data_IF_890136578324
#
_entry.id   IF_890136578324
#
_cell.length_a   1.000
_cell.length_b   1.000
_cell.length_c   1.000
_cell.angle_alpha   90.00
_cell.angle_beta   90.00
_cell.angle_gamma   90.00
#
_symmetry.space_group_name_H-M   'P 1'
#
loop_
_entity.id
_entity.type
_entity.pdbx_description
1 polymer ?
#
# COMPACT_ATOMS: atom_id res chain seq x y z
N UNK A 1 -10.41 13.94 -5.13
CA UNK A 1 -9.69 13.02 -4.40
C UNK A 1 -8.90 12.19 -5.93
N UNK A 2 -7.61 12.14 -5.57
CA UNK A 2 -7.06 11.53 -6.82
C UNK A 2 -5.91 10.45 -6.56
N UNK A 3 -6.10 9.45 -7.08
CA UNK A 3 -4.51 8.39 -7.19
C UNK A 3 -3.55 8.96 -7.51
N UNK A 4 -2.18 9.00 -6.98
CA UNK A 4 -0.70 9.04 -7.19
C UNK A 4 -0.23 7.66 -7.43
N UNK A 5 0.40 7.78 -8.79
CA UNK A 5 0.87 6.57 -9.29
C UNK A 5 2.53 6.75 -9.33
N UNK A 6 3.74 5.99 -8.66
CA UNK A 6 4.81 5.97 -8.80
C UNK A 6 5.43 4.96 -9.37
N UNK A 7 6.17 4.40 -9.91
CA UNK A 7 6.86 3.54 -11.14
C UNK A 7 8.19 3.59 -11.44
N UNK A 8 8.56 2.43 -11.31
CA UNK A 8 10.47 2.31 -11.71
C UNK A 8 10.46 2.89 -13.06
N UNK A 9 9.96 2.34 -14.30
CA UNK A 9 9.71 2.28 -15.86
C UNK A 9 8.23 2.71 -16.27
N UNK A 10 8.43 3.26 -17.89
CA UNK A 10 7.81 4.04 -18.11
C UNK A 10 6.14 2.95 -18.52
N UNK A 11 6.36 2.14 -17.50
CA UNK A 11 4.84 1.44 -17.74
C UNK A 11 3.49 1.94 -17.24
N UNK A 12 3.37 3.30 -17.29
CA UNK A 12 2.18 4.33 -17.18
C UNK A 12 1.09 3.69 -17.87
N UNK A 13 1.09 3.46 -19.31
CA UNK A 13 -0.33 2.45 -19.41
C UNK A 13 -0.67 0.82 -18.52
N UNK A 14 0.12 0.42 -17.87
CA UNK A 14 -0.24 -0.75 -17.16
C UNK A 14 -1.20 -0.68 -15.84
N UNK A 15 -1.49 0.63 -15.62
CA UNK A 15 -2.39 1.28 -14.29
C UNK A 15 -3.51 1.91 -14.78
N UNK A 16 -4.90 1.88 -14.47
CA UNK A 16 -5.84 2.43 -14.39
C UNK A 16 -6.62 2.80 -13.02
N UNK A 17 -7.12 3.42 -13.49
CA UNK A 17 -8.20 4.08 -11.90
C UNK A 17 -9.11 4.96 -12.36
N UNK A 18 -10.31 4.24 -12.04
CA UNK A 18 -12.04 4.51 -11.82
C UNK A 18 -12.27 4.44 -10.64
N UNK A 19 -12.77 5.95 -10.14
CA UNK A 19 -13.21 6.28 -8.52
C UNK A 19 -12.30 5.47 -7.81
N UNK A 20 -12.51 4.69 -6.83
CA UNK A 20 -11.85 4.19 -5.79
C UNK A 20 -11.19 2.63 -6.24
N UNK A 21 -11.66 2.29 -7.35
CA UNK A 21 -10.74 1.38 -8.11
C UNK A 21 -9.69 1.27 -8.48
N UNK A 22 -8.42 0.91 -8.17
CA UNK A 22 -6.95 0.66 -9.23
C UNK A 22 -6.93 -0.72 -9.52
N UNK A 23 -6.79 -0.78 -10.67
CA UNK A 23 -6.71 -2.21 -11.52
C UNK A 23 -4.79 -1.98 -12.38
N UNK A 24 -4.07 -2.93 -11.74
CA UNK A 24 -2.65 -3.07 -12.76
C UNK A 24 -2.71 -4.14 -13.24
N UNK A 25 -1.94 -3.89 -14.86
CA UNK A 25 -2.62 -5.23 -16.02
C UNK A 25 -0.90 -5.02 -16.11
N UNK A 26 0.17 -5.66 -15.93
CA UNK A 26 1.25 -5.49 -15.72
C UNK A 26 1.23 -7.25 -15.94
N UNK A 27 1.72 -7.82 -17.29
CA UNK A 27 2.38 -9.27 -17.26
C UNK A 27 3.54 -9.40 -17.38
N UNK A 28 4.68 -10.53 -16.70
CA UNK A 28 5.89 -11.00 -16.65
C UNK A 28 6.85 -9.83 -15.64
N UNK A 29 6.10 -8.98 -15.10
CA UNK A 29 7.02 -8.45 -14.27
C UNK A 29 8.21 -8.82 -13.12
N UNK A 30 9.39 -9.08 -13.28
CA UNK A 30 10.40 -8.96 -12.67
C UNK A 30 11.02 -7.73 -12.42
N UNK A 31 10.90 -7.10 -11.47
CA UNK A 31 11.19 -5.91 -10.98
C UNK A 31 10.95 -4.90 -9.33
N UNK A 32 11.19 -3.73 -9.78
CA UNK A 32 10.44 -2.90 -9.17
C UNK A 32 9.53 -2.75 -8.71
N UNK A 33 8.30 -2.69 -7.24
CA UNK A 33 6.96 -2.52 -7.49
C UNK A 33 6.51 -1.63 -7.96
N UNK A 34 5.77 -1.64 -8.60
CA UNK A 34 4.43 -0.63 -8.55
C UNK A 34 3.71 0.26 -7.51
N UNK A 35 3.97 1.33 -7.16
CA UNK A 35 3.33 1.93 -5.53
C UNK A 35 2.08 2.64 -6.19
N UNK A 36 1.04 2.69 -5.46
CA UNK A 36 -0.40 3.68 -6.30
C UNK A 36 -0.43 4.05 -4.51
N UNK A 37 -0.75 5.30 -4.51
CA UNK A 37 -1.20 5.72 -3.36
C UNK A 37 -2.95 7.02 -3.67
N UNK A 38 -3.41 6.16 -2.57
CA UNK A 38 -4.93 7.14 -2.56
C UNK A 38 -4.42 8.40 -1.28
N UNK A 39 -4.72 9.76 -1.87
CA UNK A 39 -4.63 10.12 -1.42
C UNK A 39 -5.85 11.06 -0.33
N UNK A 40 -5.62 10.34 0.56
CA UNK A 40 -7.12 10.47 1.63
C UNK A 40 -6.34 12.44 2.79
N UNK A 41 -7.53 12.92 3.38
CA UNK A 41 -7.28 13.82 3.75
C UNK A 41 -6.47 13.89 5.27
N UNK A 42 -6.74 12.15 5.60
CA UNK A 42 -6.14 12.18 7.04
C UNK A 42 -5.17 13.22 7.81
N UNK A 43 -5.75 14.01 8.24
CA UNK A 43 -5.17 15.00 9.22
C UNK A 43 -4.27 14.66 10.06
N UNK A 44 -3.77 15.20 10.87
CA UNK A 44 -2.19 15.07 11.94
C UNK A 44 -3.19 14.15 13.27
N UNK A 45 -4.62 14.23 13.35
CA UNK A 45 -5.37 14.02 14.50
C UNK A 45 -6.70 13.64 14.11
N UNK A 46 -7.30 12.22 14.68
CA UNK A 46 -8.48 11.39 14.52
C UNK A 46 -7.94 9.80 14.25
N UNK A 47 -9.64 9.73 14.13
CA UNK A 47 -9.05 7.96 14.29
C UNK A 47 -9.98 7.96 12.98
N UNK A 48 -9.30 7.06 11.71
CA UNK A 48 -9.21 6.27 10.21
C UNK A 48 -9.39 5.19 9.67
N UNK A 49 -10.50 4.66 9.35
CA UNK A 49 -10.38 3.23 8.66
C UNK A 49 -10.55 3.21 7.02
N UNK A 50 -9.71 2.96 6.72
CA UNK A 50 -9.90 2.33 4.85
C UNK A 50 -10.14 0.50 5.40
N UNK A 51 -10.99 0.46 4.11
CA UNK A 51 -11.20 -0.97 3.93
C UNK A 51 -10.65 -1.24 2.53
N UNK A 52 -9.99 -2.07 2.10
CA UNK A 52 -9.67 -2.37 0.85
C UNK A 52 -9.75 -3.72 0.57
N UNK A 53 -10.71 -4.09 -0.63
CA UNK A 53 -11.06 -5.32 -1.19
C UNK A 53 -10.59 -5.69 -2.38
N UNK A 54 -9.54 -6.95 -1.95
CA UNK A 54 -9.08 -7.82 -3.59
C UNK A 54 -9.85 -8.42 -4.26
N UNK A 55 -10.48 -7.57 -5.43
CA UNK A 55 -11.34 -8.12 -6.26
C UNK A 55 -11.00 -8.98 -7.38
N UNK A 56 -9.96 -8.64 -7.63
CA UNK A 56 -9.23 -9.52 -8.62
C UNK A 56 -7.43 -9.77 -8.56
N UNK A 57 -6.74 -10.67 -8.40
CA UNK A 57 -5.59 -10.71 -8.24
C UNK A 57 -4.82 -12.43 -8.89
N UNK A 58 -3.52 -11.83 -9.63
CA UNK A 58 -2.87 -13.14 -10.73
C UNK A 58 -2.60 -14.26 -9.75
N UNK A 59 -2.49 -15.01 -9.74
CA UNK A 59 -1.36 -16.21 -9.39
C UNK A 59 0.18 -15.60 -9.42
N UNK A 60 0.78 -15.11 -10.21
CA UNK A 60 1.49 -14.66 -9.99
C UNK A 60 2.21 -13.10 -9.59
N UNK A 61 2.32 -13.13 -8.29
CA UNK A 61 3.20 -11.37 -7.83
C UNK A 61 2.40 -12.02 -6.51
N UNK A 62 3.14 -10.76 -5.77
CA UNK A 62 2.73 -10.34 -4.54
C UNK A 62 1.81 -8.78 -4.94
N UNK A 63 1.24 -8.75 -3.54
CA UNK A 63 0.28 -7.76 -3.35
C UNK A 63 0.85 -7.24 -1.88
N UNK A 64 1.01 -5.91 -1.36
CA UNK A 64 0.89 -5.63 -0.14
C UNK A 64 0.00 -4.21 -0.04
N UNK A 65 -0.21 -3.92 1.39
CA UNK A 65 -0.94 -2.72 1.17
C UNK A 65 -1.00 -2.27 3.20
N UNK A 66 -0.98 -0.67 2.54
CA UNK A 66 -0.18 0.15 3.80
C UNK A 66 -0.66 1.41 4.11
N UNK A 67 0.26 2.03 5.32
CA UNK A 67 0.19 3.41 4.94
C UNK A 67 1.25 4.31 4.75
N UNK A 68 1.74 5.02 4.05
CA UNK A 68 2.59 6.32 4.02
C UNK A 68 2.25 7.60 4.45
N UNK A 69 3.76 8.14 5.05
CA UNK A 69 3.15 9.72 4.02
C UNK A 69 3.61 10.36 2.67
N UNK A 70 3.10 11.30 2.07
CA UNK A 70 3.15 12.19 1.11
C UNK A 70 4.48 12.61 0.37
N UNK A 71 5.13 12.51 1.54
CA UNK A 71 7.34 12.47 1.62
C UNK A 71 7.65 11.31 1.31
N UNK A 72 7.47 9.93 1.62
CA UNK A 72 7.68 8.77 1.76
C UNK A 72 7.59 7.93 0.79
N UNK A 73 6.53 8.49 0.30
CA UNK A 73 6.52 7.72 -1.35
C UNK A 73 6.88 8.56 -2.38
N UNK A 74 7.51 6.76 -2.71
CA UNK A 74 8.27 6.65 -3.72
C UNK A 74 8.46 5.65 -4.83
N UNK A 75 9.31 5.53 -5.78
CA UNK A 75 9.11 4.88 -6.76
C UNK A 75 9.81 3.37 -5.90
N UNK A 76 9.07 1.98 -6.74
CA UNK A 76 9.46 1.08 -6.66
C UNK A 76 10.03 0.33 -5.19
N UNK A 77 10.94 -0.28 -4.43
CA UNK A 77 11.57 -0.55 -3.05
C UNK A 77 12.17 1.02 -2.43
N UNK A 78 11.90 2.30 -3.05
CA UNK A 78 12.30 3.02 -1.73
C UNK A 78 10.96 3.56 -1.33
N UNK A 79 9.90 3.31 -1.12
CA UNK A 79 8.93 3.82 -0.96
C UNK A 79 9.27 3.46 0.99
N UNK A 80 8.66 4.26 2.02
CA UNK A 80 8.93 3.96 3.41
C UNK A 80 7.12 3.70 3.66
N UNK A 81 6.92 2.89 4.47
CA UNK A 81 5.85 2.90 4.58
C UNK A 81 5.44 1.38 5.60
N UNK A 82 4.20 1.71 6.27
CA UNK A 82 4.19 0.46 6.96
C UNK A 82 3.00 -0.65 6.31
N UNK A 83 3.51 -1.89 6.40
CA UNK A 83 3.11 -2.69 4.41
C UNK A 83 2.24 -3.79 5.54
N UNK A 84 0.87 -4.72 5.34
CA UNK A 84 0.76 -6.07 5.61
C UNK A 84 0.76 -6.52 4.26
N UNK A 85 1.17 -7.74 4.67
CA UNK A 85 2.38 -8.99 3.33
C UNK A 85 3.66 -7.65 3.22
N UNK A 86 4.06 -7.58 4.08
CA UNK A 86 5.49 -6.84 3.65
C UNK A 86 5.96 -6.85 5.20
N UNK A 87 7.27 -5.81 5.37
CA UNK A 87 7.52 -5.30 6.79
C UNK A 87 7.20 -4.49 7.91
N UNK A 88 7.31 -4.68 8.81
CA UNK A 88 7.06 -3.78 9.97
C UNK A 88 8.22 -3.48 11.08
N UNK A 89 8.39 -2.02 10.78
CA UNK A 89 9.46 -2.14 12.30
C UNK A 89 8.56 -1.28 13.12
N UNK A 90 9.29 -1.02 14.09
CA UNK A 90 9.27 -1.00 15.55
C UNK A 90 9.66 0.37 15.73
N UNK A 91 10.49 1.16 14.74
CA UNK A 91 11.08 2.24 15.02
C UNK A 91 12.40 2.45 15.77
N UNK A 92 12.76 1.01 16.10
CA UNK A 92 14.21 0.56 17.44
C UNK A 92 15.17 -0.61 16.40
N UNK A 93 15.24 -1.44 17.04
CA UNK A 93 15.62 -2.48 15.84
C UNK A 93 14.98 -3.44 15.63
N UNK A 94 13.61 -3.67 16.01
CA UNK A 94 12.81 -4.96 15.73
C UNK A 94 12.34 -4.71 14.46
N UNK A 95 12.27 -5.64 13.89
CA UNK A 95 11.85 -6.21 12.37
C UNK A 95 10.64 -7.42 12.47
N UNK A 96 9.72 -7.37 12.00
CA UNK A 96 8.86 -8.19 11.38
C UNK A 96 8.92 -8.36 10.22
N UNK A 97 9.14 -9.06 9.57
CA UNK A 97 9.56 -9.49 8.09
C UNK A 97 7.86 -10.09 7.96
N UNK A 98 7.46 -9.90 6.85
CA UNK A 98 6.32 -10.80 6.39
C UNK A 98 5.03 -10.50 6.95
N UNK A 99 4.62 -9.51 7.67
CA UNK A 99 3.69 -8.84 8.46
C UNK A 99 2.55 -9.67 7.87
N UNK A 100 1.57 -10.39 8.32
CA UNK A 100 0.45 -10.99 7.81
C UNK A 100 0.72 -12.31 6.95
N UNK A 101 -0.46 -12.87 6.58
CA UNK A 101 -1.01 -13.78 6.07
C UNK A 101 -1.03 -12.88 4.30
N UNK A 102 -0.39 -13.94 3.30
CA UNK A 102 -0.12 -13.69 1.92
C UNK A 102 -1.75 -13.20 1.36
N UNK A 103 -2.05 -12.05 0.18
CA UNK A 103 -3.32 -11.31 0.03
C UNK A 103 -3.59 -12.62 -0.80
N UNK A 104 -5.04 -12.73 -0.79
CA UNK A 104 -5.45 -13.86 -1.77
C UNK A 104 -7.00 -12.84 -2.81
N UNK A 105 -7.38 -13.41 -3.67
CA UNK A 105 -8.44 -12.81 -4.41
C UNK A 105 -9.36 -13.14 -3.57
N UNK A 106 -10.52 -11.86 -3.23
CA UNK A 106 -11.81 -12.06 -2.07
C UNK A 106 -11.57 -11.35 -0.92
N UNK A 107 -10.07 -11.53 -0.25
CA UNK A 107 -9.61 -11.16 0.75
C UNK A 107 -10.07 -9.26 0.61
N UNK A 108 -10.66 -8.79 2.19
CA UNK A 108 -10.65 -7.79 2.53
C UNK A 108 -9.66 -7.09 3.54
N UNK A 109 -8.66 -6.28 3.59
CA UNK A 109 -7.78 -5.24 4.44
C UNK A 109 -8.17 -4.67 4.96
N UNK A 110 -8.74 -4.36 6.52
CA UNK A 110 -9.36 -3.33 7.41
C UNK A 110 -7.47 -2.75 7.67
N UNK A 111 -7.44 -1.38 7.40
CA UNK A 111 -6.80 -0.46 7.95
C UNK A 111 -7.04 0.58 8.92
N UNK A 112 -7.09 0.57 10.15
CA UNK A 112 -7.03 1.66 11.17
C UNK A 112 -5.86 2.29 11.53
N UNK A 113 -5.92 3.63 11.37
CA UNK A 113 -4.95 4.84 11.52
C UNK A 113 -5.60 5.10 12.91
N UNK A 114 -4.86 5.23 14.16
CA UNK A 114 -5.09 6.21 15.36
C UNK A 114 -4.70 7.47 15.73
N UNK A 115 -4.24 8.27 15.76
CA UNK A 115 -3.39 9.69 15.81
C UNK A 115 -4.08 10.40 17.08
N UNK A 116 -5.52 10.06 18.12
CA UNK A 116 -5.58 10.35 18.96
C UNK A 116 -4.89 9.91 20.27
N UNK A 117 -4.21 9.04 20.17
CA UNK A 117 -2.71 8.91 20.84
C UNK A 117 -1.87 9.49 20.58
N UNK A 118 -0.91 10.49 21.08
CA UNK A 118 0.07 11.13 20.39
C UNK A 118 1.20 10.13 20.42
N UNK A 119 1.17 8.77 21.03
CA UNK A 119 2.01 7.86 21.50
C UNK A 119 1.27 6.20 20.47
N UNK A 120 1.97 5.67 19.35
CA UNK A 120 1.70 4.22 19.24
C UNK A 120 2.73 3.82 20.27
N UNK A 121 2.18 2.65 20.56
CA UNK A 121 2.12 1.68 21.76
C UNK A 121 3.12 0.60 20.56
#
# INVERSE_FOLDING_TARGET
MSWIIEQSDDASSAITTQGNTVTCQKEDFYGSPINVLWKDPAEKSGLYYWQIDFLQLDTQGSVGVGLTTQDHFKVGYAIKFMEYNGNLADGSAGLICSFGDCIKQGDNIGILLNLTDSEMK
#
